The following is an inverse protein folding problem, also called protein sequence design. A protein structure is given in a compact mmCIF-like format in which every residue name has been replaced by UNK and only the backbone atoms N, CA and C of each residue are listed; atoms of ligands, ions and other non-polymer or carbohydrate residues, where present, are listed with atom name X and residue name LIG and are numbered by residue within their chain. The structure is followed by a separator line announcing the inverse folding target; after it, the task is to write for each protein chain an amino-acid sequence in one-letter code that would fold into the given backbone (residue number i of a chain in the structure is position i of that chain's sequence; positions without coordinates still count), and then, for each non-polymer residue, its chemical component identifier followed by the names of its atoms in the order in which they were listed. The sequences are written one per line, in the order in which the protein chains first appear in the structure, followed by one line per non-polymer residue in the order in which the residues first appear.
data_IF_831859049530
#
_entry.id   IF_831859049530
#
_cell.length_a   1.000
_cell.length_b   1.000
_cell.length_c   1.000
_cell.angle_alpha   90.00
_cell.angle_beta   90.00
_cell.angle_gamma   90.00
#
_symmetry.space_group_name_H-M   'P 1'
#
loop_
_entity.id
_entity.type
_entity.pdbx_description
1 polymer ?
#
# COMPACT_ATOMS: atom_id res chain seq x y z
N UNK A 1 -55.43 12.66 -62.47
CA UNK A 1 -55.58 13.75 -62.71
C UNK A 1 -55.32 14.59 -62.09
N UNK A 2 -54.75 16.06 -62.41
CA UNK A 2 -54.06 17.21 -61.91
C UNK A 2 -53.07 16.80 -60.61
N UNK A 3 -51.31 17.16 -61.45
CA UNK A 3 -50.46 17.54 -60.56
C UNK A 3 -50.31 19.14 -60.34
N UNK A 4 -50.63 19.52 -59.25
CA UNK A 4 -50.12 20.73 -59.53
C UNK A 4 -48.99 20.90 -58.87
N UNK A 5 -48.41 21.80 -59.83
CA UNK A 5 -46.82 22.12 -59.28
C UNK A 5 -46.71 23.46 -58.72
N UNK A 6 -46.39 23.61 -57.27
CA UNK A 6 -45.86 25.10 -56.45
C UNK A 6 -44.59 25.25 -56.93
N UNK A 7 -44.52 26.78 -58.00
CA UNK A 7 -43.13 27.05 -57.96
C UNK A 7 -42.86 28.27 -57.00
N UNK A 8 -41.75 27.63 -56.12
CA UNK A 8 -41.20 28.19 -55.17
C UNK A 8 -40.17 29.68 -55.86
N UNK A 9 -40.61 30.60 -56.14
CA UNK A 9 -39.54 31.57 -56.61
C UNK A 9 -38.63 31.69 -55.61
N UNK A 10 -37.64 31.64 -55.88
CA UNK A 10 -35.89 32.08 -55.09
C UNK A 10 -36.15 33.66 -55.09
N UNK A 11 -36.12 34.09 -53.54
CA UNK A 11 -35.92 35.24 -53.46
C UNK A 11 -34.41 35.63 -53.42
N UNK A 12 -33.80 36.11 -53.94
CA UNK A 12 -32.34 36.33 -53.75
C UNK A 12 -32.28 37.35 -52.53
N UNK A 13 -32.43 37.15 -51.12
CA UNK A 13 -31.79 37.86 -50.03
C UNK A 13 -30.55 38.14 -49.83
N UNK A 14 -29.77 39.35 -49.91
CA UNK A 14 -28.83 39.53 -49.87
C UNK A 14 -28.05 39.38 -48.31
N UNK A 15 -27.36 37.56 -48.04
CA UNK A 15 -26.69 37.78 -46.71
C UNK A 15 -26.37 38.91 -45.84
N UNK A 16 -26.94 39.08 -44.77
CA UNK A 16 -26.05 40.61 -44.20
C UNK A 16 -24.25 39.82 -43.68
N UNK A 17 -23.17 40.68 -44.23
CA UNK A 17 -21.90 40.54 -43.85
C UNK A 17 -21.80 40.01 -42.45
N UNK A 18 -20.97 39.03 -42.14
CA UNK A 18 -21.17 38.31 -40.96
C UNK A 18 -19.80 39.61 -40.07
N UNK A 19 -20.44 39.82 -38.80
CA UNK A 19 -19.88 40.85 -37.67
C UNK A 19 -18.05 40.40 -37.86
N UNK A 20 -17.27 41.18 -37.52
CA UNK A 20 -16.00 41.67 -37.00
C UNK A 20 -15.69 40.59 -35.76
N UNK A 21 -15.25 39.36 -36.15
CA UNK A 21 -14.64 38.24 -34.14
C UNK A 21 -14.13 39.54 -33.70
N UNK A 22 -14.82 39.46 -32.14
CA UNK A 22 -14.28 40.30 -31.79
C UNK A 22 -13.00 40.23 -31.34
N UNK A 23 -11.91 40.69 -30.95
CA UNK A 23 -10.72 40.83 -30.83
C UNK A 23 -10.36 39.74 -30.01
N UNK A 24 -9.20 39.28 -29.67
CA UNK A 24 -8.99 38.15 -28.76
C UNK A 24 -8.63 39.58 -27.55
N UNK A 25 -9.04 39.03 -26.17
CA UNK A 25 -8.66 39.73 -25.09
C UNK A 25 -7.00 39.92 -24.72
N UNK A 26 -6.49 40.74 -24.04
CA UNK A 26 -5.09 41.19 -24.14
C UNK A 26 -4.56 40.04 -23.07
N UNK A 27 -3.74 39.12 -23.26
CA UNK A 27 -3.54 38.33 -22.38
C UNK A 27 -2.89 38.93 -21.21
N UNK A 28 -2.81 38.06 -19.81
CA UNK A 28 -2.50 38.71 -18.54
C UNK A 28 -1.22 38.52 -18.60
N UNK A 29 -1.20 39.89 -18.80
CA UNK A 29 0.36 40.23 -17.64
C UNK A 29 0.75 39.40 -16.68
N UNK A 30 2.23 38.35 -17.12
CA UNK A 30 2.59 37.63 -16.15
C UNK A 30 3.07 38.32 -14.89
N UNK A 31 2.35 37.16 -13.69
CA UNK A 31 1.98 37.70 -12.04
C UNK A 31 3.39 37.30 -12.34
N UNK A 32 4.27 38.68 -11.24
CA UNK A 32 5.74 38.60 -10.70
C UNK A 32 5.89 37.11 -10.00
N UNK A 33 6.95 36.36 -10.29
CA UNK A 33 7.15 34.84 -9.46
C UNK A 33 7.53 35.19 -8.15
N UNK A 34 7.20 34.96 -6.74
CA UNK A 34 7.44 35.40 -5.55
C UNK A 34 9.20 34.89 -5.36
N UNK A 35 9.87 36.22 -5.29
CA UNK A 35 11.45 35.78 -5.15
C UNK A 35 11.53 34.43 -3.95
N UNK A 36 12.38 33.66 -4.44
CA UNK A 36 12.49 32.68 -3.74
C UNK A 36 13.23 32.41 -2.13
N UNK A 37 12.30 32.20 -1.31
CA UNK A 37 12.51 32.42 -0.28
C UNK A 37 13.77 32.18 0.21
N UNK A 38 14.42 32.78 1.15
CA UNK A 38 16.22 32.98 1.49
C UNK A 38 16.38 31.21 2.39
N UNK A 39 17.09 30.49 1.68
CA UNK A 39 17.78 29.16 2.43
C UNK A 39 17.71 29.39 3.74
N UNK A 40 17.09 28.56 4.81
CA UNK A 40 17.12 28.78 6.20
C UNK A 40 19.28 28.03 6.35
N UNK A 41 19.38 28.97 6.73
CA UNK A 41 20.55 28.76 7.60
C UNK A 41 21.18 27.81 7.76
N UNK A 42 22.21 26.81 7.47
CA UNK A 42 22.84 25.79 8.28
C UNK A 42 22.65 25.48 9.89
N UNK A 43 21.82 25.14 10.52
CA UNK A 43 21.70 23.81 11.61
C UNK A 43 23.38 23.92 12.20
N UNK A 44 23.73 24.53 13.05
CA UNK A 44 24.60 24.11 13.59
C UNK A 44 25.16 22.67 13.73
N UNK A 45 26.02 21.93 13.48
CA UNK A 45 26.73 20.53 13.61
C UNK A 45 26.60 20.39 15.00
N UNK A 46 26.35 19.45 15.68
CA UNK A 46 25.92 18.73 17.11
C UNK A 46 27.99 18.30 16.95
N UNK A 47 28.07 19.00 18.28
CA UNK A 47 29.71 18.92 18.41
C UNK A 47 29.93 17.32 18.90
N UNK A 48 30.54 16.33 18.49
CA UNK A 48 30.53 14.86 18.73
C UNK A 48 30.80 14.67 20.55
N UNK A 49 30.22 14.14 21.29
CA UNK A 49 29.95 14.11 22.51
C UNK A 49 31.09 13.18 22.63
N UNK A 50 32.17 13.71 24.00
CA UNK A 50 33.80 13.30 24.45
C UNK A 50 33.78 11.83 24.91
N UNK A 51 34.64 11.24 23.77
CA UNK A 51 34.65 9.63 24.36
C UNK A 51 34.59 9.52 25.58
N UNK A 52 33.79 8.04 26.25
CA UNK A 52 33.92 7.64 27.77
C UNK A 52 35.15 7.53 27.91
N UNK A 53 36.27 7.93 29.21
CA UNK A 53 37.29 7.20 29.28
C UNK A 53 37.10 5.96 29.66
N UNK A 54 38.23 4.83 29.73
CA UNK A 54 38.44 3.55 29.72
C UNK A 54 38.04 3.52 31.42
N UNK A 55 37.75 2.19 31.88
CA UNK A 55 36.88 1.90 33.07
C UNK A 55 38.63 1.51 33.54
N UNK A 56 38.78 1.87 35.02
CA UNK A 56 40.08 1.29 35.51
C UNK A 56 39.74 -0.49 35.60
N UNK A 57 40.72 -1.01 35.23
CA UNK A 57 41.15 -2.61 35.07
C UNK A 57 40.67 -3.31 36.49
N UNK A 58 39.22 -4.08 36.17
CA UNK A 58 38.92 -5.15 37.13
C UNK A 58 39.91 -5.98 37.68
N UNK A 59 39.42 -6.08 39.43
CA UNK A 59 40.72 -6.67 40.04
C UNK A 59 40.11 -8.45 39.62
N UNK A 60 41.12 -9.00 39.87
CA UNK A 60 41.17 -11.06 39.36
C UNK A 60 40.25 -11.28 40.70
N UNK A 61 39.51 -12.04 39.91
CA UNK A 61 38.52 -12.71 41.15
C UNK A 61 38.98 -14.00 41.64
N UNK A 62 39.04 -14.29 42.77
CA UNK A 62 39.66 -15.71 43.50
C UNK A 62 39.27 -16.69 42.61
N UNK A 63 40.65 -17.50 42.63
CA UNK A 63 40.51 -18.81 42.49
C UNK A 63 39.43 -20.09 42.87
N UNK A 64 38.84 -20.70 41.89
CA UNK A 64 37.79 -22.11 42.98
C UNK A 64 38.60 -22.82 43.50
N UNK A 65 38.60 -23.33 44.51
CA UNK A 65 39.42 -24.20 45.23
C UNK A 65 38.83 -25.80 44.67
N UNK A 66 39.25 -26.79 44.05
CA UNK A 66 38.48 -28.18 43.85
C UNK A 66 38.30 -28.74 45.06
N UNK A 67 36.92 -29.31 45.16
CA UNK A 67 36.87 -30.49 45.99
C UNK A 67 34.88 -30.45 45.45
N UNK A 68 34.77 -32.41 45.86
CA UNK A 68 33.84 -32.73 45.65
C UNK A 68 33.50 -33.57 44.47
N UNK A 69 34.00 -34.74 44.35
CA UNK A 69 32.98 -35.76 43.74
C UNK A 69 31.74 -35.83 43.54
N UNK A 70 30.77 -35.55 42.42
CA UNK A 70 29.55 -35.98 43.05
C UNK A 70 29.53 -37.52 42.57
N UNK A 71 28.41 -38.18 43.03
CA UNK A 71 27.69 -39.53 42.95
C UNK A 71 26.97 -39.46 41.91
N UNK A 72 26.87 -40.39 40.97
CA UNK A 72 26.27 -40.09 39.84
C UNK A 72 24.54 -40.76 39.95
N UNK A 73 23.78 -39.48 40.28
CA UNK A 73 22.19 -39.55 40.32
C UNK A 73 21.85 -40.30 38.82
N UNK A 74 20.64 -40.84 38.83
CA UNK A 74 20.16 -41.71 37.74
C UNK A 74 19.38 -40.71 36.84
N UNK A 75 19.89 -41.04 35.41
CA UNK A 75 19.77 -40.01 34.41
C UNK A 75 17.98 -39.90 34.17
N UNK A 76 17.98 -38.84 33.79
CA UNK A 76 15.84 -38.64 33.70
C UNK A 76 15.70 -39.27 31.89
N UNK A 77 14.62 -40.23 31.86
CA UNK A 77 14.52 -40.61 30.56
C UNK A 77 13.91 -39.16 29.81
N UNK A 78 14.21 -39.14 28.74
CA UNK A 78 13.64 -38.35 27.81
C UNK A 78 11.86 -37.69 27.94
N UNK A 79 12.06 -37.05 28.68
CA UNK A 79 10.47 -36.25 28.50
C UNK A 79 10.27 -35.26 27.32
N UNK A 80 9.51 -35.83 26.50
CA UNK A 80 8.99 -34.99 25.48
C UNK A 80 8.52 -34.18 25.71
N UNK A 81 9.07 -32.85 26.70
CA UNK A 81 8.16 -32.27 26.87
C UNK A 81 9.25 -30.40 25.73
N UNK A 82 8.16 -31.00 24.47
CA UNK A 82 8.30 -29.35 23.44
C UNK A 82 7.60 -28.58 24.06
N UNK A 83 9.18 -27.70 24.39
CA UNK A 83 8.91 -26.13 25.02
C UNK A 83 7.97 -25.97 23.64
N UNK A 84 7.09 -25.80 23.88
CA UNK A 84 6.31 -24.95 23.24
C UNK A 84 6.30 -23.25 23.97
N UNK A 85 7.39 -22.56 23.45
CA UNK A 85 7.47 -21.21 23.38
C UNK A 85 6.18 -20.75 23.09
N UNK A 86 5.09 -20.68 24.17
CA UNK A 86 3.83 -20.08 23.67
C UNK A 86 3.87 -18.38 23.72
N UNK A 87 4.69 -18.27 22.35
CA UNK A 87 4.38 -16.56 22.23
C UNK A 87 3.04 -16.04 22.29
N UNK A 88 2.21 -15.51 23.63
CA UNK A 88 1.09 -14.87 23.82
C UNK A 88 0.96 -13.58 23.00
N UNK A 89 -0.04 -13.91 22.00
CA UNK A 89 -0.31 -13.09 20.88
C UNK A 89 -1.36 -12.02 21.79
N UNK A 90 -0.81 -10.66 21.35
CA UNK A 90 -1.48 -9.40 21.55
C UNK A 90 -1.43 -8.65 20.95
N UNK A 91 -2.11 -7.44 21.27
CA UNK A 91 -2.35 -6.49 19.68
C UNK A 91 -0.71 -5.44 19.68
N UNK A 92 -0.47 -5.65 18.40
CA UNK A 92 1.04 -5.54 17.87
C UNK A 92 2.20 -6.06 17.64
N UNK A 93 1.33 -7.73 18.33
CA UNK A 93 2.01 -8.58 17.85
C UNK A 93 2.26 -8.84 16.24
N UNK A 94 3.83 -9.40 15.92
CA UNK A 94 4.22 -8.84 14.47
C UNK A 94 4.04 -10.89 14.35
N UNK A 95 3.49 -10.68 12.72
CA UNK A 95 3.70 -11.99 12.26
C UNK A 95 4.03 -12.65 11.40
N UNK A 96 4.37 -13.76 10.53
CA UNK A 96 4.24 -13.95 9.07
C UNK A 96 3.08 -15.03 8.21
N UNK A 97 2.84 -15.29 7.48
CA UNK A 97 1.91 -16.10 6.73
C UNK A 97 3.12 -17.00 6.68
N UNK A 98 2.04 -18.32 6.62
CA UNK A 98 2.76 -19.47 6.31
C UNK A 98 3.82 -19.56 5.61
N UNK A 99 3.74 -18.76 4.37
CA UNK A 99 4.61 -18.93 3.43
C UNK A 99 5.80 -18.04 3.79
N UNK A 100 5.71 -17.06 4.75
CA UNK A 100 6.83 -16.42 5.16
C UNK A 100 7.29 -15.51 4.15
N UNK A 101 6.09 -15.19 3.16
CA UNK A 101 6.28 -13.62 2.12
C UNK A 101 5.94 -12.56 2.93
N UNK A 102 5.11 -12.69 4.25
CA UNK A 102 4.23 -11.03 4.28
C UNK A 102 4.36 -11.01 5.99
N UNK A 103 5.13 -10.15 6.42
CA UNK A 103 4.86 -9.83 7.68
C UNK A 103 3.28 -8.45 8.00
N UNK A 104 3.08 -9.11 8.60
CA UNK A 104 1.39 -8.52 9.52
C UNK A 104 1.65 -8.48 10.94
N UNK A 105 1.27 -7.09 11.58
CA UNK A 105 0.72 -6.79 12.78
C UNK A 105 -0.77 -7.21 13.25
N UNK A 106 -0.67 -7.45 14.01
CA UNK A 106 -2.16 -7.64 14.64
C UNK A 106 -2.87 -6.14 15.42
N UNK A 107 -3.94 -6.06 14.96
CA UNK A 107 -4.29 -4.75 15.09
C UNK A 107 -5.53 -4.84 16.35
N UNK A 108 -5.91 -5.87 16.41
CA UNK A 108 -7.27 -6.25 17.26
C UNK A 108 -6.87 -7.83 17.74
N UNK A 109 -7.41 -8.20 18.80
CA UNK A 109 -7.24 -9.40 19.49
C UNK A 109 -8.64 -9.54 19.74
N UNK A 110 -9.36 -10.57 19.27
CA UNK A 110 -10.63 -10.79 19.19
C UNK A 110 -11.03 -12.40 18.97
N UNK A 111 -11.25 -13.39 19.54
CA UNK A 111 -11.51 -14.83 19.27
C UNK A 111 -12.11 -15.36 17.41
N UNK A 112 -13.21 -14.35 17.60
CA UNK A 112 -14.14 -14.14 15.95
C UNK A 112 -14.09 -13.19 15.29
N UNK A 113 -13.41 -12.02 14.91
CA UNK A 113 -13.21 -11.02 14.89
C UNK A 113 -11.86 -10.00 15.00
N UNK A 114 -10.72 -10.85 14.94
CA UNK A 114 -9.52 -10.20 15.04
C UNK A 114 -9.47 -9.54 14.05
N UNK A 115 -7.95 -8.51 13.83
CA UNK A 115 -8.01 -8.14 12.93
C UNK A 115 -6.22 -8.13 12.89
N UNK A 116 -5.80 -7.63 11.34
CA UNK A 116 -4.54 -7.62 11.25
C UNK A 116 -3.98 -6.88 10.13
N UNK A 117 -3.12 -6.29 10.18
CA UNK A 117 -2.89 -5.47 8.93
C UNK A 117 -1.26 -6.06 8.39
N UNK A 118 -0.68 -5.95 6.89
CA UNK A 118 0.18 -6.14 6.20
C UNK A 118 1.31 -5.19 6.55
N UNK A 119 2.62 -5.02 6.96
CA UNK A 119 3.09 -4.44 7.32
C UNK A 119 4.39 -4.40 6.29
N UNK A 120 4.93 -5.61 5.41
CA UNK A 120 5.60 -5.71 4.83
C UNK A 120 5.84 -7.08 4.29
N UNK A 121 7.08 -7.01 3.23
CA UNK A 121 7.24 -8.05 2.81
C UNK A 121 8.62 -8.30 3.53
N UNK A 122 8.54 -10.04 3.54
CA UNK A 122 9.58 -10.78 4.22
C UNK A 122 10.38 -11.32 3.00
N UNK A 123 10.03 -11.56 2.34
CA UNK A 123 11.01 -12.68 1.28
C UNK A 123 10.33 -11.57 -0.22
N UNK A 124 11.43 -11.42 -0.71
CA UNK A 124 11.14 -10.50 -2.18
C UNK A 124 10.20 -11.75 -2.88
N UNK A 125 9.29 -11.14 -3.68
CA UNK A 125 8.33 -11.83 -4.86
C UNK A 125 8.03 -10.70 -5.86
N UNK A 126 7.98 -11.33 -6.90
CA UNK A 126 7.59 -10.62 -7.89
C UNK A 126 5.49 -10.75 -8.25
N UNK A 127 4.95 -11.14 -7.34
CA UNK A 127 3.73 -11.94 -7.01
C UNK A 127 3.28 -12.01 -5.64
N UNK A 128 2.68 -10.82 -5.46
CA UNK A 128 2.28 -11.20 -3.97
C UNK A 128 0.56 -11.07 -3.80
N UNK A 129 0.25 -12.07 -2.61
CA UNK A 129 -1.64 -11.84 -2.70
C UNK A 129 -1.76 -11.74 -1.11
N UNK A 130 -2.51 -10.80 -1.00
CA UNK A 130 -2.44 -10.45 0.24
C UNK A 130 -3.90 -10.81 0.90
N UNK A 131 -3.78 -12.16 1.92
CA UNK A 131 -5.13 -13.00 1.98
C UNK A 131 -6.55 -11.95 2.36
N UNK A 132 -7.43 -12.34 2.47
CA UNK A 132 -8.56 -11.82 3.39
C UNK A 132 -8.45 -12.13 4.73
N UNK A 133 -8.10 -13.43 4.87
CA UNK A 133 -7.45 -13.75 6.65
C UNK A 133 -6.37 -14.54 6.71
N UNK A 134 -5.42 -14.34 7.53
CA UNK A 134 -4.38 -15.02 8.18
C UNK A 134 -5.30 -15.66 9.36
N UNK A 135 -4.10 -16.81 9.49
CA UNK A 135 -4.22 -17.93 11.13
C UNK A 135 -2.91 -17.96 11.54
N UNK A 136 -3.20 -17.79 12.84
CA UNK A 136 -1.85 -17.77 14.00
C UNK A 136 -2.07 -18.30 15.05
N UNK A 137 -1.24 -19.13 15.60
CA UNK A 137 -1.52 -20.18 16.76
C UNK A 137 -3.27 -20.14 16.69
N UNK A 138 -3.40 -20.94 15.70
CA UNK A 138 -5.02 -21.49 15.47
C UNK A 138 -6.10 -20.30 15.51
N UNK A 139 -6.17 -19.01 16.15
CA UNK A 139 -6.43 -17.56 15.89
C UNK A 139 -6.93 -17.16 14.53
N UNK A 140 -7.86 -17.13 14.34
CA UNK A 140 -7.92 -16.15 12.43
C UNK A 140 -8.11 -14.78 12.47
N UNK A 141 -7.25 -14.21 12.09
CA UNK A 141 -7.58 -12.88 11.89
C UNK A 141 -7.70 -12.02 10.21
N UNK A 142 -8.48 -11.02 10.19
CA UNK A 142 -9.19 -10.39 9.32
C UNK A 142 -8.16 -9.27 8.74
N UNK A 143 -7.34 -9.45 7.61
CA UNK A 143 -6.66 -8.70 7.14
C UNK A 143 -7.60 -7.28 6.41
N UNK A 144 -7.56 -6.37 7.03
CA UNK A 144 -8.05 -5.10 7.26
C UNK A 144 -7.32 -3.89 6.47
N UNK A 145 -6.20 -4.22 6.52
CA UNK A 145 -5.32 -2.96 6.11
C UNK A 145 -4.33 -3.38 5.61
N UNK A 146 -3.33 -2.40 4.63
CA UNK A 146 -1.87 -2.51 4.50
C UNK A 146 -1.38 -1.12 4.64
N UNK A 147 -0.22 -0.89 5.89
CA UNK A 147 0.21 -0.59 6.75
C UNK A 147 0.97 0.73 5.48
N UNK A 148 0.98 2.17 6.40
CA UNK A 148 1.84 3.29 5.77
C UNK A 148 3.57 2.58 5.24
N UNK A 149 3.30 2.53 3.59
CA UNK A 149 4.96 2.46 3.31
C UNK A 149 5.22 1.25 3.30
N UNK A 150 4.19 -0.28 3.47
CA UNK A 150 4.65 -1.87 3.70
C UNK A 150 5.37 -2.20 2.18
N UNK A 151 5.58 -1.98 1.27
CA UNK A 151 5.80 -2.61 0.16
C UNK A 151 6.22 -0.98 -0.43
N UNK A 152 6.89 -0.32 0.23
CA UNK A 152 7.39 1.26 -0.51
C UNK A 152 8.95 0.92 -1.24
N UNK A 153 9.40 1.33 -2.61
CA UNK A 153 10.63 1.16 -2.90
C UNK A 153 10.84 -0.28 -3.45
N UNK A 154 9.91 -1.50 -3.63
CA UNK A 154 10.06 -2.35 -3.82
C UNK A 154 10.33 -2.65 -5.56
N UNK A 155 11.42 -3.41 -5.38
CA UNK A 155 11.90 -3.33 -6.98
C UNK A 155 11.60 -4.58 -7.78
N UNK A 156 10.93 -5.48 -7.36
CA UNK A 156 10.75 -6.50 -7.33
C UNK A 156 9.06 -6.95 -7.82
N UNK A 157 8.51 -6.45 -6.83
CA UNK A 157 6.98 -6.48 -7.15
C UNK A 157 6.64 -6.22 -8.59
N UNK A 158 5.90 -7.23 -9.11
CA UNK A 158 5.28 -6.69 -10.83
C UNK A 158 3.17 -6.84 -10.33
N UNK A 159 2.93 -7.49 -9.61
CA UNK A 159 2.12 -7.83 -9.42
C UNK A 159 1.46 -8.12 -7.74
N UNK A 160 0.53 -7.48 -7.57
CA UNK A 160 -0.40 -7.56 -5.74
C UNK A 160 -1.59 -8.10 -6.10
N UNK A 161 -2.74 -8.99 -5.45
CA UNK A 161 -3.78 -9.21 -5.47
C UNK A 161 -4.28 -8.71 -3.79
N UNK A 162 -5.06 -8.17 -4.11
CA UNK A 162 -6.19 -7.37 -2.51
C UNK A 162 -6.79 -7.95 -1.96
N UNK A 163 -6.88 -8.73 -0.77
CA UNK A 163 -7.74 -9.23 -0.43
C UNK A 163 -9.11 -8.69 -0.21
N UNK A 164 -10.22 -9.38 0.30
CA UNK A 164 -11.50 -8.93 0.36
C UNK A 164 -11.66 -8.32 1.45
N UNK A 165 -10.95 -8.50 2.88
CA UNK A 165 -11.56 -7.49 3.93
C UNK A 165 -10.85 -6.34 3.85
N UNK A 166 -9.94 -6.10 2.86
CA UNK A 166 -9.01 -5.44 3.05
C UNK A 166 -9.64 -3.81 2.78
N UNK A 167 -10.05 -2.77 4.05
CA UNK A 167 -10.65 -1.40 3.63
C UNK A 167 -9.66 -0.31 4.14
N UNK A 168 -8.80 -0.47 3.74
CA UNK A 168 -7.54 0.51 3.95
C UNK A 168 -6.42 0.48 3.34
N UNK A 169 -5.19 0.44 2.66
CA UNK A 169 -4.04 0.91 2.14
C UNK A 169 -3.76 2.20 2.73
N UNK A 170 -2.66 2.31 3.67
CA UNK A 170 -1.48 3.24 3.92
C UNK A 170 -0.90 4.26 2.66
N UNK A 171 -0.80 5.29 3.49
CA UNK A 171 -0.29 6.45 2.59
C UNK A 171 1.61 5.90 2.35
N UNK A 172 1.68 5.93 0.98
CA UNK A 172 2.86 5.24 0.32
C UNK A 172 3.03 4.00 0.14
N UNK A 173 1.89 2.84 0.52
CA UNK A 173 2.08 1.92 0.74
C UNK A 173 2.81 1.31 -0.74
N UNK A 174 2.33 1.22 -1.91
CA UNK A 174 3.38 1.14 -2.46
C UNK A 174 4.12 1.90 -3.56
N UNK A 175 4.43 3.04 -3.13
CA UNK A 175 4.97 3.98 -3.72
C UNK A 175 6.33 3.43 -3.76
N UNK A 176 6.86 4.52 -5.14
CA UNK A 176 8.08 4.06 -6.19
C UNK A 176 8.60 2.73 -6.15
N UNK A 177 6.86 1.65 -6.29
CA UNK A 177 6.98 0.15 -6.78
C UNK A 177 7.32 0.04 -8.28
N UNK A 178 8.56 0.44 -8.70
CA UNK A 178 8.12 0.75 -10.34
C UNK A 178 8.00 0.12 -11.44
N UNK A 179 7.63 -1.64 -10.52
CA UNK A 179 7.64 -2.71 -11.28
C UNK A 179 6.50 -3.44 -11.28
N UNK A 180 5.53 -2.46 -10.76
CA UNK A 180 3.75 -2.72 -10.33
C UNK A 180 2.86 -2.75 -11.68
N UNK A 181 2.81 -3.68 -12.20
CA UNK A 181 1.94 -3.16 -13.08
C UNK A 181 0.65 -3.72 -13.44
N UNK A 182 0.17 -4.76 -12.35
CA UNK A 182 -1.00 -5.11 -11.73
C UNK A 182 -1.61 -5.14 -10.66
N UNK A 183 -2.26 -5.04 -10.40
CA UNK A 183 -3.66 -4.42 -9.32
C UNK A 183 -4.71 -5.48 -9.18
N UNK A 184 -5.08 -6.32 -8.15
CA UNK A 184 -6.13 -7.22 -8.09
C UNK A 184 -6.97 -6.68 -6.56
N UNK A 185 -8.07 -6.40 -6.81
CA UNK A 185 -9.08 -6.02 -5.86
C UNK A 185 -10.35 -6.65 -5.74
N UNK A 186 -10.32 -8.41 -4.56
CA UNK A 186 -11.02 -8.89 -4.62
C UNK A 186 -12.46 -8.37 -3.76
N UNK A 187 -12.23 -7.34 -3.01
CA UNK A 187 -13.42 -6.42 -1.99
C UNK A 187 -14.65 -6.10 -2.64
N UNK A 188 -15.75 -6.27 -2.41
CA UNK A 188 -17.15 -5.96 -2.77
C UNK A 188 -17.21 -4.17 -2.49
N UNK A 189 -16.40 -3.89 -2.18
CA UNK A 189 -16.28 -2.17 -1.87
C UNK A 189 -14.77 -1.58 -1.85
N UNK A 190 -15.16 -0.55 -2.23
CA UNK A 190 -13.60 0.40 -2.53
C UNK A 190 -12.77 0.44 -0.83
N UNK A 191 -11.41 0.28 -0.74
CA UNK A 191 -11.08 0.61 0.08
C UNK A 191 -10.32 2.02 0.21
N UNK A 192 -10.84 2.80 1.33
CA UNK A 192 -10.04 4.42 1.38
C UNK A 192 -8.17 3.86 1.17
N UNK A 193 -7.83 4.96 0.20
CA UNK A 193 -6.10 4.79 -0.12
C UNK A 193 -5.73 6.21 0.14
N UNK A 194 -4.63 5.88 1.42
CA UNK A 194 -3.49 7.14 1.43
C UNK A 194 -2.89 7.87 0.61
N UNK A 195 -2.35 9.14 0.91
CA UNK A 195 -1.78 9.67 -0.46
C UNK A 195 -0.59 9.12 -0.51
N UNK A 196 -0.79 9.05 -2.42
CA UNK A 196 0.62 8.62 -3.04
C UNK A 196 1.21 7.09 -2.80
N UNK A 197 -0.14 6.17 -2.30
CA UNK A 197 0.09 4.66 -2.04
C UNK A 197 0.59 4.17 -3.34
N UNK A 198 0.37 4.91 -4.23
CA UNK A 198 0.46 4.09 -5.79
C UNK A 198 1.54 5.03 -6.69
N UNK A 199 2.16 5.92 -6.14
CA UNK A 199 3.24 7.22 -7.01
C UNK A 199 4.26 6.18 -7.33
N UNK A 200 4.34 6.12 -9.06
CA UNK A 200 5.72 6.21 -9.31
C UNK A 200 5.42 4.51 -9.14
N UNK A 201 4.42 3.51 -9.58
CA UNK A 201 4.43 2.64 -10.23
C UNK A 201 4.60 2.55 -12.03
N UNK A 202 4.40 1.47 -12.59
CA UNK A 202 4.58 1.59 -13.39
C UNK A 202 3.83 2.20 -14.36
N UNK A 203 4.24 3.15 -15.26
CA UNK A 203 3.55 4.27 -16.12
C UNK A 203 2.17 3.65 -16.50
N UNK A 204 2.29 2.41 -17.28
CA UNK A 204 0.95 1.58 -17.63
C UNK A 204 0.65 0.77 -16.66
N UNK A 205 -0.13 0.88 -15.50
CA UNK A 205 -0.80 -0.54 -14.71
C UNK A 205 -2.40 -0.97 -15.44
N UNK A 206 -2.76 -1.97 -14.99
CA UNK A 206 -3.58 -2.42 -14.87
C UNK A 206 -4.65 -2.94 -13.53
N UNK A 207 -5.69 -2.45 -13.09
CA UNK A 207 -6.45 -2.92 -12.15
C UNK A 207 -7.45 -3.35 -12.40
N UNK A 208 -7.76 -4.45 -11.56
CA UNK A 208 -8.39 -5.70 -12.29
C UNK A 208 -9.65 -5.66 -10.98
N UNK A 209 -10.92 -5.51 -10.86
CA UNK A 209 -11.81 -5.70 -9.51
C UNK A 209 -12.49 -6.82 -9.46
N UNK A 210 -12.81 -7.17 -8.51
CA UNK A 210 -14.09 -8.22 -8.42
C UNK A 210 -15.32 -8.10 -9.39
N UNK A 211 -15.88 -9.30 -9.95
CA UNK A 211 -16.94 -9.14 -10.71
C UNK A 211 -18.35 -8.59 -9.87
N UNK A 212 -18.44 -9.03 -8.75
CA UNK A 212 -19.08 -8.66 -7.43
C UNK A 212 -19.32 -7.29 -6.80
N UNK A 213 -17.83 -6.63 -7.51
CA UNK A 213 -18.11 -4.88 -6.96
C UNK A 213 -19.26 -4.62 -7.76
N UNK A 214 -19.81 -3.41 -6.89
CA UNK A 214 -20.68 -2.30 -7.55
C UNK A 214 -20.50 -1.48 -8.70
N UNK A 215 -20.93 -1.05 -9.50
CA UNK A 215 -20.62 0.14 -10.52
C UNK A 215 -20.04 1.14 -9.78
N UNK A 216 -20.91 2.24 -8.61
CA UNK A 216 -20.63 2.61 -7.91
C UNK A 216 -19.35 2.58 -6.65
N UNK A 217 -19.30 1.42 -6.59
CA UNK A 217 -17.93 1.34 -5.77
C UNK A 217 -16.27 1.46 -6.81
N UNK A 218 -16.73 0.74 -7.98
CA UNK A 218 -15.33 1.25 -9.01
C UNK A 218 -15.42 2.03 -9.20
N UNK A 219 -16.17 3.35 -9.42
CA UNK A 219 -15.87 4.81 -9.95
C UNK A 219 -15.59 5.41 -8.75
N UNK A 220 -15.92 4.95 -7.48
CA UNK A 220 -15.10 5.43 -6.02
C UNK A 220 -14.19 4.65 -5.90
N UNK A 221 -13.78 3.77 -6.31
CA UNK A 221 -12.29 3.53 -6.14
C UNK A 221 -11.10 4.18 -7.53
N UNK A 222 -11.61 4.01 -9.01
CA UNK A 222 -11.03 4.96 -9.44
C UNK A 222 -10.93 6.43 -9.08
N UNK A 223 -11.25 7.37 -8.83
CA UNK A 223 -11.20 8.45 -8.44
C UNK A 223 -10.17 8.77 -6.95
N UNK A 224 -10.32 7.39 -6.15
CA UNK A 224 -9.35 7.13 -5.22
C UNK A 224 -7.72 6.65 -5.74
N UNK A 225 -7.78 5.74 -7.03
CA UNK A 225 -6.75 5.37 -8.06
C UNK A 225 -6.35 6.91 -8.49
N UNK A 226 -6.67 7.26 -8.77
CA UNK A 226 -6.45 8.53 -9.61
C UNK A 226 -5.59 9.83 -8.41
N UNK A 227 -6.02 10.31 -7.58
CA UNK A 227 -5.74 10.75 -6.70
C UNK A 227 -4.17 10.10 -6.26
N UNK A 228 -4.43 8.71 -5.90
CA UNK A 228 -3.26 8.42 -5.18
C UNK A 228 -1.88 7.69 -6.58
N UNK A 229 -2.21 8.13 -7.58
CA UNK A 229 -1.33 7.47 -8.68
C UNK A 229 -1.48 8.49 -10.28
N UNK A 230 -1.08 10.19 -9.45
CA UNK A 230 -1.84 10.90 -10.47
C UNK A 230 -0.84 10.90 -12.04
N UNK A 231 0.17 10.52 -11.76
CA UNK A 231 0.91 10.21 -13.28
C UNK A 231 1.23 8.84 -14.00
N UNK A 232 -0.24 8.12 -13.40
CA UNK A 232 -0.24 6.45 -14.00
C UNK A 232 -1.01 6.36 -14.93
N UNK A 233 -0.98 5.86 -16.23
CA UNK A 233 -2.14 5.32 -16.70
C UNK A 233 -2.85 4.08 -16.38
N UNK A 234 -4.00 4.15 -16.12
CA UNK A 234 -4.86 3.03 -14.99
C UNK A 234 -6.16 2.50 -16.19
N UNK A 235 -5.56 1.39 -16.71
CA UNK A 235 -6.78 0.45 -17.37
C UNK A 235 -7.33 -0.48 -16.33
N UNK A 236 -8.52 0.28 -16.33
CA UNK A 236 -9.94 -1.23 -15.52
C UNK A 236 -10.22 -1.99 -15.88
N UNK A 237 -10.47 -3.48 -15.89
CA UNK A 237 -11.16 -4.59 -16.29
C UNK A 237 -11.54 -5.39 -14.96
N UNK A 238 -12.82 -5.52 -15.36
CA UNK A 238 -13.66 -5.85 -14.32
C UNK A 238 -13.74 -7.39 -15.04
N UNK A 239 -13.22 -8.26 -14.03
CA UNK A 239 -12.96 -9.63 -13.72
C UNK A 239 -14.52 -10.67 -13.24
N UNK A 240 -15.35 -10.97 -15.17
CA UNK A 240 -16.07 -11.83 -15.00
C UNK A 240 -16.17 -13.07 -14.00
N UNK A 241 -16.34 -13.59 -13.37
CA UNK A 241 -16.43 -15.12 -12.96
C UNK A 241 -17.72 -16.20 -13.47
N UNK A 242 -17.38 -16.13 -14.56
CA UNK A 242 -18.37 -17.55 -15.20
C UNK A 242 -18.18 -18.84 -14.22
N UNK A 243 -19.30 -18.95 -13.53
CA UNK A 243 -19.88 -20.10 -12.66
C UNK A 243 -20.68 -21.04 -13.43
N UNK A 244 -19.80 -21.76 -14.30
CA UNK A 244 -20.95 -22.71 -14.75
C UNK A 244 -21.35 -23.88 -13.56
#
# INVERSE_FOLDING_TARGET
MNLNWLQFTRETGTDPKPDPKPDPDPDPTPTPTPDPDPDPDPTPTPTPDPDPTPDPNPTPDPTPTPDQTPNPTPSPKPDSSKDQNTVTLTKGSICQDAKGILKYRITKMAAKNGTAEVIGIQKKSGKVTIPSTITVQGITFKVTAIAEKAFRNDKNLKSVVIGSNVKKIGKQAFEKCRKLSSVTFKGKKAPSIGKAAFKGIKKKANVQVAGSMKKSQVKKLQNRMKTAAPSVKITYKKKITVRF
#
